data_IF_228549303207
#
_entry.id   IF_228549303207
#
_cell.length_a   1.000
_cell.length_b   1.000
_cell.length_c   1.000
_cell.angle_alpha   90.00
_cell.angle_beta   90.00
_cell.angle_gamma   90.00
#
_symmetry.space_group_name_H-M   'P 1'
#
loop_
_entity.id
_entity.type
_entity.pdbx_description
1 polymer ?
#
# COMPACT_ATOMS: atom_id res chain seq x y z
N UNK A 1 5.60 12.70 1.17
CA UNK A 1 4.09 13.36 1.05
C UNK A 1 3.10 11.96 0.61
N UNK A 2 2.12 11.72 1.16
CA UNK A 2 1.26 10.69 0.89
C UNK A 2 -0.46 11.21 0.71
N UNK A 3 -0.26 10.98 -0.30
CA UNK A 3 -2.26 11.40 -0.75
C UNK A 3 -2.83 9.65 -1.21
N UNK A 4 -4.43 10.46 -0.74
CA UNK A 4 -5.26 9.86 -1.19
C UNK A 4 -6.65 10.38 -0.95
N UNK A 5 -7.90 10.05 -1.76
CA UNK A 5 -9.27 10.36 -1.44
C UNK A 5 -10.11 10.08 -0.17
N UNK A 6 -9.31 8.60 0.16
CA UNK A 6 -10.20 8.46 1.47
C UNK A 6 -9.23 7.96 2.65
N UNK A 7 -9.70 8.92 3.75
CA UNK A 7 -9.49 8.82 5.32
C UNK A 7 -9.00 7.60 6.00
N UNK A 8 -9.69 6.84 5.40
CA UNK A 8 -9.71 5.42 6.37
C UNK A 8 -8.28 4.80 5.66
N UNK A 9 -8.00 4.96 4.52
CA UNK A 9 -6.76 4.27 4.22
C UNK A 9 -5.15 5.09 4.81
N UNK A 10 -5.65 6.87 4.31
CA UNK A 10 -4.70 7.24 5.17
C UNK A 10 -4.55 7.02 6.47
N UNK A 11 -5.41 6.96 7.32
CA UNK A 11 -5.18 6.74 8.84
C UNK A 11 -4.61 5.32 9.13
N UNK A 12 -5.30 4.19 8.34
CA UNK A 12 -4.49 3.19 8.03
C UNK A 12 -3.22 3.10 8.33
N UNK A 13 -2.58 3.80 7.15
CA UNK A 13 -1.52 3.88 7.16
C UNK A 13 -0.81 5.18 7.76
N UNK A 14 -1.21 5.72 8.41
CA UNK A 14 -0.60 6.77 9.59
C UNK A 14 -0.53 5.79 10.76
N UNK A 15 -1.27 4.94 10.95
CA UNK A 15 -1.11 4.11 12.22
C UNK A 15 -0.30 2.96 12.06
N UNK A 16 0.37 2.44 10.73
CA UNK A 16 1.46 1.75 10.96
C UNK A 16 2.69 2.52 10.68
N UNK A 17 2.70 3.85 10.14
CA UNK A 17 3.71 4.25 9.76
C UNK A 17 3.42 5.41 10.37
N UNK A 18 3.83 5.71 11.42
CA UNK A 18 2.76 7.14 12.41
C UNK A 18 4.47 8.27 11.64
N UNK A 19 3.75 9.73 11.73
CA UNK A 19 4.49 10.97 11.55
C UNK A 19 5.63 11.08 12.32
N UNK A 20 5.51 10.75 13.88
CA UNK A 20 6.47 10.82 14.71
C UNK A 20 7.65 9.93 14.52
N UNK A 21 7.50 8.24 14.15
CA UNK A 21 8.49 7.54 13.79
C UNK A 21 8.90 7.72 12.60
N UNK A 22 8.77 8.72 11.57
CA UNK A 22 9.23 9.55 10.16
C UNK A 22 10.58 10.35 10.37
N UNK A 23 9.70 11.34 11.60
CA UNK A 23 10.43 12.32 11.85
C UNK A 23 11.51 12.14 13.32
N UNK A 24 11.49 10.67 13.61
CA UNK A 24 12.81 10.11 14.30
C UNK A 24 13.90 9.96 12.87
N UNK A 25 13.14 9.51 11.78
CA UNK A 25 14.31 9.55 11.11
C UNK A 25 15.19 10.48 9.97
N UNK A 26 14.64 11.97 10.53
CA UNK A 26 14.52 13.01 9.33
C UNK A 26 13.66 13.11 8.54
N UNK A 27 12.61 12.63 8.53
CA UNK A 27 11.41 12.53 7.68
C UNK A 27 10.40 13.33 7.85
N UNK A 28 10.18 14.39 7.14
CA UNK A 28 8.49 15.23 7.08
C UNK A 28 7.71 14.45 6.14
N UNK A 29 6.80 13.46 6.72
CA UNK A 29 5.73 12.44 6.58
C UNK A 29 4.41 13.56 6.65
N UNK A 30 3.85 13.63 5.75
CA UNK A 30 2.77 14.16 5.69
C UNK A 30 1.46 13.36 4.95
N UNK A 31 0.69 12.93 5.52
CA UNK A 31 -0.85 11.83 5.45
C UNK A 31 -1.89 12.86 4.70
N UNK A 32 -2.31 13.10 3.22
CA UNK A 32 -3.05 14.36 2.74
C UNK A 32 -4.17 13.80 1.91
N UNK A 33 -5.47 13.91 2.60
CA UNK A 33 -6.87 14.32 1.80
C UNK A 33 -6.85 14.68 1.00
N UNK A 34 -6.66 14.35 -0.29
CA UNK A 34 -6.64 15.42 -1.60
C UNK A 34 -8.50 15.53 -2.33
N UNK A 35 -9.39 14.74 -1.80
CA UNK A 35 -10.64 14.51 -1.95
C UNK A 35 -11.54 15.47 -0.53
N UNK A 36 -10.71 16.63 -0.19
CA UNK A 36 -11.56 17.68 0.64
C UNK A 36 -11.16 18.61 0.59
N UNK A 37 -9.73 19.13 -0.34
CA UNK A 37 -9.23 20.07 -1.02
C UNK A 37 -10.23 20.68 -2.10
N UNK A 38 -10.53 22.14 -2.09
CA UNK A 38 -10.96 22.45 -2.78
C UNK A 38 -9.84 22.69 -4.12
N UNK A 39 -8.83 23.05 -4.30
CA UNK A 39 -8.20 23.06 -5.18
C UNK A 39 -6.25 22.19 -4.72
N UNK A 40 -6.66 20.63 -5.33
CA UNK A 40 -5.73 19.88 -4.26
C UNK A 40 -3.89 20.12 -4.88
N UNK A 41 -4.02 20.83 -6.29
CA UNK A 41 -2.62 21.27 -6.79
C UNK A 41 -1.74 22.37 -6.25
N UNK A 42 -2.98 23.23 -5.98
CA UNK A 42 -2.44 24.45 -5.19
C UNK A 42 -2.00 24.24 -3.63
N UNK A 43 -3.03 23.59 -3.16
CA UNK A 43 -2.77 23.54 -1.56
C UNK A 43 -1.35 22.71 -1.84
N UNK A 44 -1.23 21.80 -2.33
CA UNK A 44 -0.13 20.65 -2.37
C UNK A 44 1.04 20.74 -2.60
N UNK A 45 1.04 21.98 -3.26
CA UNK A 45 2.26 23.11 -3.99
C UNK A 45 2.61 24.26 -2.63
N UNK A 46 1.73 24.55 -2.52
CA UNK A 46 2.09 25.57 -1.29
C UNK A 46 2.20 25.10 0.23
N UNK A 47 2.50 23.46 -0.04
CA UNK A 47 2.75 22.51 1.21
C UNK A 47 4.65 22.45 0.80
N UNK A 48 4.67 22.37 -0.46
CA UNK A 48 6.09 22.25 -0.86
C UNK A 48 6.87 23.70 -0.95
N UNK A 49 6.07 24.65 -0.58
CA UNK A 49 6.15 26.28 -0.28
C UNK A 49 6.78 26.70 -2.05
N UNK A 50 5.95 26.14 -2.76
CA UNK A 50 5.68 26.78 -3.98
C UNK A 50 6.29 25.74 -4.71
N UNK A 51 7.55 25.02 -4.46
CA UNK A 51 8.43 24.71 -5.26
C UNK A 51 8.38 23.48 -6.41
N UNK A 52 6.99 22.67 -5.71
CA UNK A 52 6.65 21.41 -6.37
C UNK A 52 6.83 20.13 -5.64
N UNK A 53 7.47 19.01 -6.43
CA UNK A 53 7.60 17.86 -5.81
C UNK A 53 8.96 17.12 -7.16
N UNK A 54 10.10 16.71 -6.45
CA UNK A 54 11.36 15.95 -7.61
C UNK A 54 10.44 15.20 -7.82
N UNK A 55 9.87 13.80 -7.43
CA UNK A 55 9.31 12.80 -7.56
C UNK A 55 7.79 12.67 -7.14
N UNK A 56 6.89 12.36 -7.82
CA UNK A 56 6.13 11.87 -8.31
C UNK A 56 5.09 10.39 -8.28
N UNK A 57 4.73 9.50 -7.61
CA UNK A 57 4.46 8.16 -7.97
C UNK A 57 3.09 7.92 -7.84
N UNK A 58 2.46 7.81 -9.45
CA UNK A 58 1.17 7.55 -9.21
C UNK A 58 1.12 6.23 -9.29
N UNK A 59 0.10 5.94 -8.25
CA UNK A 59 -0.36 3.93 -7.90
C UNK A 59 -1.64 3.85 -8.38
N UNK A 60 -2.66 4.48 -8.74
CA UNK A 60 -3.82 4.77 -9.25
C UNK A 60 -4.17 4.77 -10.88
N UNK A 61 -4.57 4.07 -11.98
CA UNK A 61 -5.23 4.67 -13.22
C UNK A 61 -6.18 5.30 -13.37
N UNK A 62 -6.47 6.55 -12.36
CA UNK A 62 -7.72 7.29 -12.48
C UNK A 62 -6.74 8.69 -13.16
N UNK A 63 -7.82 9.35 -14.14
CA UNK A 63 -7.08 10.20 -14.56
C UNK A 63 -7.00 11.17 -14.01
N UNK A 64 -7.69 12.02 -13.01
CA UNK A 64 -7.60 13.04 -12.14
C UNK A 64 -6.14 13.19 -11.50
N UNK A 65 -5.62 11.93 -11.46
CA UNK A 65 -4.92 11.51 -10.38
C UNK A 65 -3.02 11.37 -10.84
N UNK A 66 -3.13 11.46 -12.24
CA UNK A 66 -2.34 11.74 -13.33
C UNK A 66 -1.88 12.78 -13.51
N UNK A 67 -3.34 13.31 -14.20
CA UNK A 67 -3.28 14.87 -14.70
C UNK A 67 -2.65 15.67 -13.22
N UNK A 68 -3.53 15.48 -12.04
CA UNK A 68 -2.43 16.12 -10.92
C UNK A 68 -1.51 16.26 -10.24
N UNK A 69 -0.80 14.82 -11.06
CA UNK A 69 0.71 14.10 -10.69
C UNK A 69 1.46 15.17 -11.52
N UNK A 70 1.21 15.34 -12.91
CA UNK A 70 1.77 16.04 -13.96
C UNK A 70 1.47 17.55 -13.29
N UNK A 71 0.70 17.84 -12.58
CA UNK A 71 0.67 19.56 -11.92
C UNK A 71 1.29 19.70 -11.00
N UNK A 72 1.95 19.08 -10.35
CA UNK A 72 2.66 19.35 -8.81
C UNK A 72 3.63 19.14 -8.86
N UNK A 73 4.32 18.77 -10.34
CA UNK A 73 5.82 18.54 -10.38
C UNK A 73 6.68 19.89 -10.18
N UNK A 74 7.75 20.09 -9.80
CA UNK A 74 8.87 20.78 -9.79
C UNK A 74 9.82 20.64 -11.06
N UNK A 75 10.26 22.00 -11.43
CA UNK A 75 11.25 21.99 -12.50
C UNK A 75 12.37 20.68 -11.91
N UNK A 76 12.97 19.73 -13.39
CA UNK A 76 13.16 18.56 -13.69
C UNK A 76 12.31 17.52 -12.33
N UNK A 77 11.40 17.39 -12.62
CA UNK A 77 10.57 16.64 -11.93
C UNK A 77 10.52 14.88 -12.74
N UNK A 78 10.49 14.39 -11.84
CA UNK A 78 9.39 12.71 -12.38
C UNK A 78 8.35 12.34 -12.16
N UNK A 79 7.30 12.23 -13.06
CA UNK A 79 6.06 11.72 -12.86
C UNK A 79 6.30 9.99 -12.92
N UNK A 80 6.70 8.83 -12.02
CA UNK A 80 6.65 7.93 -12.11
C UNK A 80 5.07 7.21 -12.07
N UNK A 81 4.85 6.44 -13.21
CA UNK A 81 3.24 5.70 -13.31
C UNK A 81 3.25 4.60 -13.16
N UNK A 82 2.84 3.78 -11.99
CA UNK A 82 2.92 2.57 -11.17
C UNK A 82 1.45 1.89 -10.84
N UNK A 83 0.35 2.07 -11.95
CA UNK A 83 -0.68 1.92 -11.33
C UNK A 83 -0.99 0.40 -12.31
N UNK A 84 -0.88 -0.05 -13.10
CA UNK A 84 -1.51 -1.41 -14.15
C UNK A 84 -2.54 -1.10 -14.72
N UNK A 85 -2.65 0.20 -15.57
CA UNK A 85 -4.00 0.25 -15.99
C UNK A 85 -4.84 -1.05 -17.09
N UNK A 86 -5.99 -1.65 -16.89
CA UNK A 86 -6.32 -2.88 -17.14
C UNK A 86 -7.24 -2.31 -18.67
N UNK A 87 -7.71 -1.21 -18.63
CA UNK A 87 -8.01 -0.74 -20.25
C UNK A 87 -6.87 -0.73 -21.25
N UNK A 88 -6.97 -0.81 -21.84
CA UNK A 88 -5.44 -0.66 -23.29
C UNK A 88 -6.10 0.86 -23.46
N UNK A 89 -6.95 1.46 -23.70
CA UNK A 89 -7.01 3.16 -24.13
C UNK A 89 -7.24 4.20 -22.79
N UNK A 90 -6.83 3.47 -21.66
CA UNK A 90 -6.33 4.75 -20.78
C UNK A 90 -5.36 5.58 -21.20
N UNK A 91 -5.68 7.16 -21.18
CA UNK A 91 -5.26 8.53 -21.18
C UNK A 91 -5.88 9.38 -20.16
N UNK A 92 -4.93 9.90 -20.40
CA UNK A 92 -5.09 10.96 -19.71
C UNK A 92 -4.06 12.35 -20.37
N UNK A 93 -4.31 13.76 -19.96
CA UNK A 93 -3.85 14.69 -19.91
C UNK A 93 -2.33 15.18 -19.44
N UNK A 94 -0.96 15.73 -20.55
CA UNK A 94 -0.13 16.12 -20.31
C UNK A 94 0.01 17.22 -20.77
N UNK A 95 0.80 17.81 -19.70
CA UNK A 95 1.29 19.34 -20.22
C UNK A 95 2.59 19.46 -20.81
N UNK A 96 2.65 19.53 -22.68
CA UNK A 96 4.29 19.09 -23.12
C UNK A 96 4.83 20.34 -22.55
N UNK A 97 4.56 21.55 -22.27
CA UNK A 97 5.11 22.45 -22.00
C UNK A 97 6.05 22.23 -20.91
N UNK A 98 5.72 21.74 -20.36
CA UNK A 98 6.59 21.18 -18.89
C UNK A 98 7.85 20.21 -19.11
N UNK A 99 7.47 19.41 -19.79
CA UNK A 99 8.17 18.09 -20.52
C UNK A 99 8.89 19.33 -21.28
N UNK A 100 9.14 20.01 -22.17
CA UNK A 100 9.75 20.47 -22.96
C UNK A 100 10.96 21.81 -22.32
N UNK A 101 10.26 22.60 -21.84
CA UNK A 101 10.91 24.07 -20.82
C UNK A 101 11.17 23.29 -19.11
N UNK A 102 9.89 22.85 -18.25
CA UNK A 102 10.36 22.61 -16.98
C UNK A 102 11.72 20.81 -17.50
N UNK A 103 11.66 20.68 -18.02
CA UNK A 103 12.84 19.17 -17.82
C UNK A 103 11.97 17.87 -17.14
N UNK A 104 10.28 17.95 -17.21
CA UNK A 104 9.72 17.13 -16.99
C UNK A 104 10.22 15.65 -17.37
N UNK A 105 9.95 14.89 -16.68
CA UNK A 105 10.36 13.08 -16.77
C UNK A 105 9.22 12.27 -16.70
N UNK A 106 8.83 11.45 -17.59
CA UNK A 106 7.86 10.52 -17.29
C UNK A 106 8.67 9.25 -17.86
N UNK A 107 8.22 8.29 -16.75
CA UNK A 107 8.10 7.20 -16.70
C UNK A 107 7.44 5.76 -16.34
N UNK A 108 7.19 5.32 -17.16
CA UNK A 108 6.34 4.05 -16.92
C UNK A 108 7.14 2.73 -16.17
N UNK A 109 6.74 2.07 -14.65
CA UNK A 109 7.35 0.77 -14.62
C UNK A 109 6.58 -0.48 -14.11
N UNK A 110 7.30 -1.30 -14.65
CA UNK A 110 5.98 -2.71 -14.47
C UNK A 110 7.02 -4.27 -14.13
N UNK A 111 6.65 -4.09 -12.53
CA UNK A 111 7.59 -5.43 -12.24
C UNK A 111 8.82 -5.27 -11.43
N UNK A 112 9.69 -5.88 -11.52
CA UNK A 112 11.09 -6.00 -11.44
C UNK A 112 11.49 -7.34 -11.86
N UNK A 113 13.08 -7.10 -12.62
CA UNK A 113 13.60 -8.31 -12.63
C UNK A 113 14.60 -8.70 -11.66
N UNK A 114 15.25 -10.10 -11.79
CA UNK A 114 16.18 -10.55 -10.73
C UNK A 114 16.95 -9.95 -9.76
N UNK A 115 17.68 -8.80 -10.39
CA UNK A 115 18.38 -7.95 -9.49
C UNK A 115 17.39 -6.84 -8.81
N UNK A 116 16.34 -6.55 -9.30
CA UNK A 116 15.09 -5.50 -8.56
C UNK A 116 14.91 -6.76 -7.47
N UNK A 117 14.64 -7.76 -7.40
CA UNK A 117 14.30 -8.74 -6.22
C UNK A 117 15.50 -9.26 -5.22
N UNK A 118 16.70 -9.11 -5.91
CA UNK A 118 17.94 -9.58 -4.74
C UNK A 118 17.96 -8.20 -3.95
N UNK A 119 17.76 -6.89 -4.78
CA UNK A 119 17.52 -5.46 -3.94
C UNK A 119 16.58 -5.49 -2.62
N UNK A 120 15.61 -5.50 -3.30
CA UNK A 120 14.58 -5.89 -2.38
C UNK A 120 14.51 -6.41 -1.48
N UNK A 121 15.24 -7.74 -1.31
CA UNK A 121 15.43 -8.58 -0.36
C UNK A 121 16.19 -8.11 0.61
N UNK A 122 17.41 -7.32 0.51
CA UNK A 122 17.82 -6.84 0.99
C UNK A 122 18.10 -5.78 1.66
N UNK A 123 16.88 -4.91 1.29
CA UNK A 123 16.60 -3.62 1.92
C UNK A 123 15.51 -4.37 2.82
N UNK A 124 14.32 -5.44 2.71
CA UNK A 124 13.89 -5.86 3.39
C UNK A 124 14.38 -6.55 4.69
N UNK A 125 15.44 -7.40 4.31
CA UNK A 125 17.11 -7.83 5.48
C UNK A 125 17.09 -6.68 6.18
N UNK A 126 17.44 -5.44 5.87
CA UNK A 126 18.01 -4.57 6.46
C UNK A 126 17.00 -3.33 7.63
N UNK A 127 15.40 -4.01 7.53
CA UNK A 127 14.64 -3.71 9.09
C UNK A 127 13.29 -3.24 7.94
N UNK A 128 13.20 -3.64 6.32
CA UNK A 128 11.83 -3.13 6.20
C UNK A 128 10.88 -4.49 5.80
N UNK A 129 9.77 -3.98 6.88
CA UNK A 129 9.04 -4.91 7.17
C UNK A 129 7.78 -4.75 5.92
N UNK A 130 7.44 -5.43 5.39
CA UNK A 130 6.38 -5.44 4.38
C UNK A 130 5.34 -5.85 5.18
N UNK A 131 4.75 -6.33 6.22
CA UNK A 131 3.65 -6.98 7.10
C UNK A 131 2.51 -6.02 6.97
N UNK A 132 2.74 -4.58 6.88
CA UNK A 132 1.44 -3.61 6.74
C UNK A 132 0.64 -3.85 5.58
N UNK A 133 1.43 -4.69 4.58
CA UNK A 133 0.58 -4.90 3.05
C UNK A 133 -0.51 -5.91 3.38
N UNK A 134 -0.19 -7.02 4.32
CA UNK A 134 -1.30 -8.15 4.56
C UNK A 134 -2.57 -7.65 5.68
N UNK A 135 -3.43 -8.22 5.02
CA UNK A 135 -5.06 -7.58 5.31
C UNK A 135 -5.19 -8.98 5.83
N UNK A 136 -5.18 -10.20 4.80
CA UNK A 136 -6.38 -11.20 5.19
C UNK A 136 -5.61 -12.84 5.52
N UNK A 137 -5.68 -13.60 5.63
CA UNK A 137 -5.18 -15.03 5.69
C UNK A 137 -6.10 -16.10 5.15
N UNK A 138 -5.80 -16.79 4.91
CA UNK A 138 -6.33 -18.17 4.12
C UNK A 138 -5.67 -19.22 3.58
N UNK A 139 -5.99 -20.06 3.32
CA UNK A 139 -5.79 -21.45 3.33
C UNK A 139 -5.93 -21.78 1.86
N UNK A 140 -5.47 -23.23 1.16
CA UNK A 140 -5.66 -23.58 -0.32
C UNK A 140 -7.05 -23.47 -0.77
N UNK A 141 -8.11 -23.72 0.13
CA UNK A 141 -9.41 -24.06 -0.07
C UNK A 141 -10.32 -22.49 -0.40
N UNK A 142 -9.85 -21.29 0.16
CA UNK A 142 -9.93 -20.13 -0.45
C UNK A 142 -10.09 -19.36 -1.55
N UNK A 143 -8.83 -20.45 -2.68
CA UNK A 143 -8.34 -19.57 -3.02
C UNK A 143 -9.41 -19.20 -4.67
N UNK A 144 -10.42 -20.58 -4.83
CA UNK A 144 -11.37 -20.34 -5.68
C UNK A 144 -12.37 -19.02 -5.87
N UNK A 145 -12.99 -19.05 -4.37
CA UNK A 145 -13.27 -17.48 -4.13
C UNK A 145 -12.80 -16.70 -4.28
N UNK A 146 -12.07 -16.41 -3.26
CA UNK A 146 -11.31 -15.21 -3.45
C UNK A 146 -11.24 -14.65 -4.89
N UNK A 147 -10.25 -15.21 -5.78
CA UNK A 147 -9.95 -15.06 -7.12
C UNK A 147 -11.15 -14.37 -8.09
N UNK A 148 -12.44 -15.15 -8.09
CA UNK A 148 -13.09 -14.97 -8.29
C UNK A 148 -13.92 -13.46 -8.51
N UNK A 149 -14.05 -13.44 -6.72
CA UNK A 149 -14.08 -12.23 -5.82
C UNK A 149 -13.92 -10.99 -5.63
N UNK A 150 -12.54 -10.68 -6.15
CA UNK A 150 -11.47 -10.25 -5.35
C UNK A 150 -11.57 -8.99 -5.04
N UNK A 151 -12.66 -8.13 -6.55
CA UNK A 151 -12.80 -6.87 -6.53
C UNK A 151 -13.89 -6.32 -5.62
N UNK A 152 -14.71 -7.21 -4.85
CA UNK A 152 -15.41 -7.46 -3.76
C UNK A 152 -15.09 -7.49 -2.10
N UNK A 153 -13.57 -7.88 -2.34
CA UNK A 153 -13.17 -8.17 -1.11
C UNK A 153 -12.15 -7.04 -0.76
N UNK A 154 -12.53 -6.12 0.28
CA UNK A 154 -11.69 -5.57 0.51
C UNK A 154 -10.29 -5.23 1.21
N UNK A 155 -9.24 -4.26 1.36
CA UNK A 155 -7.88 -4.66 2.11
C UNK A 155 -7.01 -4.84 1.19
N UNK A 156 -5.43 -5.05 1.79
CA UNK A 156 -4.34 -5.15 0.96
C UNK A 156 -4.40 -6.33 0.58
N UNK A 157 -3.04 -7.15 0.64
CA UNK A 157 -3.19 -8.62 0.31
C UNK A 157 -3.43 -9.62 0.78
N UNK A 158 -3.60 -10.87 0.33
CA UNK A 158 -4.75 -11.65 0.96
C UNK A 158 -3.10 -12.94 0.56
N UNK A 159 -2.71 -13.24 2.04
CA UNK A 159 -1.70 -13.98 1.76
C UNK A 159 -2.69 -15.78 2.39
N UNK A 160 -1.60 -16.88 1.50
CA UNK A 160 -2.38 -17.78 1.53
C UNK A 160 -1.01 -18.91 1.65
N UNK A 161 -1.59 -19.84 2.73
CA UNK A 161 -0.75 -20.88 2.97
C UNK A 161 -1.72 -22.48 2.34
N UNK A 162 -0.89 -22.63 1.37
CA UNK A 162 -1.81 -23.59 0.12
C UNK A 162 -1.70 -24.78 1.43
N UNK A 163 -1.33 -25.03 2.49
CA UNK A 163 -0.91 -26.43 3.23
C UNK A 163 -2.12 -27.01 4.22
N UNK A 164 -2.86 -26.04 4.12
CA UNK A 164 -3.60 -25.75 5.32
C UNK A 164 -5.57 -25.34 4.72
N UNK A 165 -6.53 -25.84 5.51
CA UNK A 165 -7.65 -25.11 4.91
C UNK A 165 -8.52 -24.24 6.19
N UNK A 166 -8.64 -22.90 5.40
CA UNK A 166 -8.81 -21.81 6.41
C UNK A 166 -9.46 -21.05 5.52
N UNK A 167 -10.50 -20.40 6.02
CA UNK A 167 -11.14 -19.44 4.93
C UNK A 167 -10.58 -18.16 4.86
N UNK A 168 -11.24 -17.59 4.35
CA UNK A 168 -10.56 -16.37 3.90
C UNK A 168 -10.66 -14.95 4.98
N UNK A 169 -9.73 -14.88 5.70
CA UNK A 169 -9.92 -14.66 7.26
C UNK A 169 -9.09 -12.86 7.45
N UNK A 170 -10.02 -11.75 7.26
CA UNK A 170 -9.30 -10.20 7.76
C UNK A 170 -8.90 -10.80 9.10
N UNK A 171 -7.78 -10.21 9.35
CA UNK A 171 -7.12 -9.88 10.42
C UNK A 171 -7.69 -9.07 11.35
N UNK A 172 -8.86 -7.96 10.79
CA UNK A 172 -9.28 -7.23 12.06
C UNK A 172 -10.45 -7.91 12.52
N UNK A 173 -11.06 -8.93 11.88
CA UNK A 173 -11.48 -10.08 12.45
C UNK A 173 -11.30 -10.86 13.66
N UNK A 174 -10.35 -11.13 13.23
CA UNK A 174 -9.88 -12.53 14.26
C UNK A 174 -10.47 -12.28 15.76
N UNK A 175 -10.69 -10.92 16.27
CA UNK A 175 -11.07 -10.66 17.95
C UNK A 175 -12.68 -11.53 17.79
N UNK A 176 -13.21 -11.01 16.78
CA UNK A 176 -14.37 -11.11 16.69
C UNK A 176 -14.71 -12.72 16.48
N UNK A 177 -13.99 -13.33 15.94
CA UNK A 177 -14.15 -15.07 15.27
C UNK A 177 -13.59 -15.90 16.90
N UNK A 178 -12.49 -15.26 17.22
CA UNK A 178 -12.30 -15.61 18.77
C UNK A 178 -12.92 -15.70 19.93
N UNK A 179 -14.13 -15.21 19.94
CA UNK A 179 -15.04 -15.71 21.03
C UNK A 179 -15.43 -17.06 20.68
N UNK A 180 -15.33 -17.04 19.48
CA UNK A 180 -16.26 -18.84 19.21
C UNK A 180 -14.81 -20.08 18.72
N UNK A 181 -13.98 -19.30 18.37
CA UNK A 181 -12.98 -20.22 17.95
C UNK A 181 -11.50 -19.63 18.27
N UNK A 182 -11.01 -20.98 19.15
CA UNK A 182 -9.39 -20.87 20.16
C UNK A 182 -8.69 -20.42 18.93
N UNK A 183 -8.42 -20.54 17.61
CA UNK A 183 -7.73 -20.52 16.86
C UNK A 183 -7.44 -19.05 16.88
N UNK A 184 -8.42 -18.55 16.48
CA UNK A 184 -8.57 -16.43 16.28
C UNK A 184 -8.21 -16.21 17.25
N UNK A 185 -8.66 -16.48 18.40
CA UNK A 185 -7.75 -16.07 19.82
C UNK A 185 -7.20 -15.78 19.99
N UNK A 186 -6.63 -16.69 19.73
CA UNK A 186 -4.81 -16.32 19.75
C UNK A 186 -3.97 -15.87 19.01
N UNK A 187 -4.54 -16.20 17.39
CA UNK A 187 -3.86 -15.01 16.39
C UNK A 187 -4.61 -14.00 16.84
N UNK A 188 -5.85 -12.99 17.26
CA UNK A 188 -5.96 -11.88 17.45
C UNK A 188 -5.10 -11.72 18.47
N UNK A 189 -4.83 -12.08 20.23
CA UNK A 189 -3.68 -11.48 20.78
C UNK A 189 -2.41 -11.40 20.48
N UNK A 190 -1.74 -11.98 19.47
CA UNK A 190 -0.35 -11.98 18.56
C UNK A 190 -0.47 -10.92 17.72
N UNK A 191 -1.19 -10.50 16.62
CA UNK A 191 -1.66 -9.32 16.10
C UNK A 191 -1.65 -8.47 16.82
N UNK A 192 -2.57 -8.44 18.09
CA UNK A 192 -2.40 -7.12 18.78
C UNK A 192 -1.24 -6.58 19.59
N UNK A 193 0.04 -7.69 19.91
CA UNK A 193 0.92 -7.11 20.46
C UNK A 193 2.44 -6.63 19.04
N UNK A 194 1.60 -7.04 17.90
CA UNK A 194 2.30 -6.40 16.77
C UNK A 194 1.60 -5.85 16.03
N UNK A 195 0.99 -4.62 16.55
CA UNK A 195 0.11 -3.51 15.84
C UNK A 195 -0.68 -3.61 14.68
N UNK A 196 -1.50 -4.77 15.19
CA UNK A 196 -2.22 -5.36 14.12
C UNK A 196 -1.66 -6.22 13.22
N UNK A 197 -0.51 -6.76 13.14
CA UNK A 197 0.13 -6.86 11.79
C UNK A 197 -0.01 -8.29 11.84
N UNK A 198 0.39 -8.91 10.82
CA UNK A 198 0.85 -10.52 10.97
C UNK A 198 1.95 -10.43 11.50
N UNK A 199 2.77 -11.43 11.93
CA UNK A 199 3.84 -11.68 11.92
C UNK A 199 5.05 -12.75 12.10
N UNK A 200 6.19 -13.05 11.97
CA UNK A 200 6.58 -15.01 12.56
C UNK A 200 6.06 -15.12 13.71
N UNK A 201 5.54 -14.60 14.80
CA UNK A 201 5.26 -15.39 15.84
C UNK A 201 3.83 -15.55 15.06
N UNK A 202 3.03 -15.05 14.29
CA UNK A 202 1.18 -15.34 14.15
C UNK A 202 1.41 -16.28 13.13
N UNK A 203 2.74 -16.44 12.35
CA UNK A 203 3.01 -17.80 10.99
C UNK A 203 3.18 -18.85 11.91
N UNK A 204 4.14 -18.90 12.91
CA UNK A 204 4.93 -20.00 13.63
C UNK A 204 3.07 -20.21 14.53
N UNK A 205 2.40 -19.78 14.93
CA UNK A 205 1.59 -20.18 15.81
C UNK A 205 0.57 -21.02 15.45
N UNK A 206 0.52 -20.16 13.57
CA UNK A 206 -0.77 -20.66 12.74
C UNK A 206 -0.56 -22.32 12.33
N UNK A 207 1.11 -22.15 11.87
CA UNK A 207 1.60 -23.57 11.40
C UNK A 207 1.54 -24.73 12.23
N UNK A 208 1.92 -24.19 13.71
CA UNK A 208 2.44 -25.34 14.32
C UNK A 208 0.37 -25.56 15.05
N UNK A 209 -0.56 -25.07 14.60
CA UNK A 209 -1.49 -25.26 15.37
C UNK A 209 -2.46 -26.48 13.83
N UNK A 210 -2.09 -26.37 12.55
CA UNK A 210 -2.26 -27.17 11.71
C UNK A 210 -1.53 -28.66 11.65
N UNK A 211 -0.19 -28.25 11.96
CA UNK A 211 0.87 -29.68 12.37
C UNK A 211 0.29 -30.83 12.73
N UNK A 212 -0.43 -30.33 14.05
CA UNK A 212 -1.22 -31.14 15.26
C UNK A 212 -2.47 -31.38 15.03
N UNK A 213 -3.37 -31.29 14.20
CA UNK A 213 -4.15 -31.95 13.84
C UNK A 213 -4.50 -32.91 12.94
#
# INVERSE_FOLDING_TARGET
MVTDVNQARLDRAASIYTAEFAASRGIDLRYVNTGKMEDPVKELKSISGDQGYDDVFVFAPVRPVVEQGDAILAFDGCLNFFAGPGDPNFSAMLNFYNVHYAYTHIVGTSGGNNDDMKEAIEIMSGGLDPAGLVTHIGGLDAVPDTTNRLPEIPGGKKLIYTHIDLPLTPIDDFEKLGKENELFRELAKICKRHNGLWSVEAESFLLNYFDHK
#
